data_IF_315495185074
#
_entry.id   IF_315495185074
#
_cell.length_a   1.000
_cell.length_b   1.000
_cell.length_c   1.000
_cell.angle_alpha   90.00
_cell.angle_beta   90.00
_cell.angle_gamma   90.00
#
_symmetry.space_group_name_H-M   'P 1'
#
loop_
_entity.id
_entity.type
_entity.pdbx_description
1 polymer ?
#
# COMPACT_ATOMS: atom_id res chain seq x y z
N UNK A 1 12.90 -4.94 -8.32
CA UNK A 1 14.29 -4.25 -7.46
C UNK A 1 13.71 -2.97 -7.16
N UNK A 2 14.06 -2.64 -5.69
CA UNK A 2 13.71 -1.60 -4.49
C UNK A 2 14.50 -0.75 -5.05
N UNK A 3 14.05 0.49 -5.23
CA UNK A 3 14.87 1.79 -5.45
C UNK A 3 15.17 2.27 -4.21
N UNK A 4 16.97 2.21 -4.60
CA UNK A 4 18.28 2.91 -3.21
C UNK A 4 17.70 4.01 -2.33
N UNK A 5 17.51 4.20 -1.47
CA UNK A 5 17.24 5.44 -0.74
C UNK A 5 18.69 6.19 -0.99
N UNK A 6 20.00 6.06 -0.75
CA UNK A 6 20.89 6.67 -0.45
C UNK A 6 21.08 6.98 -2.07
N UNK A 7 20.55 6.47 -2.74
CA UNK A 7 21.36 7.18 -4.52
C UNK A 7 20.19 8.24 -4.48
N UNK A 8 19.12 8.32 -4.21
CA UNK A 8 18.05 9.55 -4.20
C UNK A 8 18.37 10.58 -2.93
N UNK A 9 19.06 9.93 -1.85
CA UNK A 9 19.39 11.15 -1.05
C UNK A 9 20.22 11.84 -1.54
N UNK A 10 21.56 11.41 -2.03
CA UNK A 10 22.71 11.88 -2.26
C UNK A 10 22.26 13.12 -4.13
N UNK A 11 21.25 12.48 -4.98
CA UNK A 11 20.68 13.34 -5.46
C UNK A 11 19.86 14.55 -5.23
N UNK A 12 19.34 14.38 -4.31
CA UNK A 12 18.47 15.47 -3.35
C UNK A 12 19.64 16.68 -2.93
N UNK A 13 20.53 16.04 -2.65
CA UNK A 13 21.38 16.78 -1.98
C UNK A 13 22.39 17.12 -2.69
N UNK A 14 22.54 16.80 -3.98
CA UNK A 14 23.49 17.51 -4.95
C UNK A 14 22.90 19.01 -5.82
N UNK A 15 21.73 18.42 -5.74
CA UNK A 15 20.58 19.47 -6.27
C UNK A 15 20.31 20.84 -5.44
N UNK A 16 20.23 20.10 -4.47
CA UNK A 16 20.10 21.39 -3.28
C UNK A 16 21.01 22.09 -2.86
N UNK A 17 22.23 21.72 -2.57
CA UNK A 17 23.53 22.28 -2.53
C UNK A 17 23.84 22.82 -3.79
N UNK A 18 23.91 22.46 -5.13
CA UNK A 18 24.06 23.74 -5.75
C UNK A 18 23.94 24.88 -6.33
N UNK A 19 22.41 25.26 -5.69
CA UNK A 19 21.78 25.96 -5.56
C UNK A 19 21.68 27.24 -4.35
N UNK A 20 22.75 26.67 -3.38
CA UNK A 20 23.06 27.16 -2.35
C UNK A 20 21.37 27.39 -1.23
N UNK A 21 20.15 26.59 -1.83
CA UNK A 21 19.21 26.77 -0.90
C UNK A 21 18.77 26.36 0.27
N UNK A 22 19.79 25.73 0.89
CA UNK A 22 19.65 25.43 2.03
C UNK A 22 20.00 23.84 2.13
N UNK A 23 20.57 23.47 3.73
CA UNK A 23 20.87 21.94 4.09
C UNK A 23 19.55 20.98 4.50
N UNK A 24 19.05 20.11 3.57
CA UNK A 24 18.19 19.32 4.39
C UNK A 24 18.84 18.35 5.15
N UNK A 25 18.69 18.13 6.34
CA UNK A 25 18.06 17.21 7.43
C UNK A 25 18.15 16.18 7.16
N UNK A 26 18.74 14.85 6.98
CA UNK A 26 18.38 13.08 7.50
C UNK A 26 16.72 12.80 7.69
N UNK A 27 16.39 13.57 8.97
CA UNK A 27 15.07 13.39 9.33
C UNK A 27 14.24 14.37 8.58
N UNK A 28 14.05 15.78 8.18
CA UNK A 28 13.79 16.06 7.01
C UNK A 28 13.56 15.61 5.62
N UNK A 29 14.50 15.09 5.24
CA UNK A 29 14.63 13.89 4.36
C UNK A 29 13.36 12.75 4.38
N UNK A 30 13.92 11.87 5.46
CA UNK A 30 12.83 11.01 5.90
C UNK A 30 11.60 11.19 6.10
N UNK A 31 11.04 12.56 6.75
CA UNK A 31 9.71 12.78 6.03
C UNK A 31 9.38 13.15 4.95
N UNK A 32 9.84 13.67 4.31
CA UNK A 32 9.33 13.81 2.46
C UNK A 32 9.52 12.94 1.99
N UNK A 33 10.74 11.78 2.04
CA UNK A 33 10.92 10.48 1.52
C UNK A 33 9.11 9.73 1.67
N UNK A 34 9.14 9.76 2.70
CA UNK A 34 7.53 9.13 2.71
C UNK A 34 6.33 9.74 2.42
N UNK A 35 6.35 11.26 2.53
CA UNK A 35 5.50 11.49 2.08
C UNK A 35 5.34 11.85 0.47
N UNK A 36 6.59 11.66 -0.11
CA UNK A 36 6.95 11.39 -2.18
C UNK A 36 6.39 10.26 -2.31
N UNK A 37 6.92 9.15 -1.33
CA UNK A 37 6.51 7.68 -1.89
C UNK A 37 4.99 7.47 -1.68
N UNK A 38 4.26 7.93 -1.01
CA UNK A 38 2.46 8.04 -0.90
C UNK A 38 2.27 8.54 -1.60
N UNK A 39 2.46 9.74 -2.12
CA UNK A 39 1.80 10.70 -3.14
C UNK A 39 1.83 9.82 -4.32
N UNK A 40 3.72 9.10 -4.66
CA UNK A 40 3.62 8.62 -6.37
C UNK A 40 2.55 7.12 -6.01
N UNK A 41 2.34 6.41 -5.07
CA UNK A 41 1.71 5.35 -4.67
C UNK A 41 0.16 5.43 -5.17
N UNK A 42 -0.82 6.51 -4.70
CA UNK A 42 -1.60 7.08 -4.68
C UNK A 42 -1.80 7.19 -6.40
N UNK A 43 -0.75 7.95 -6.86
CA UNK A 43 -1.06 8.70 -8.09
C UNK A 43 -1.11 7.41 -8.71
N UNK A 44 -0.59 6.03 -8.45
CA UNK A 44 -0.95 5.03 -9.61
C UNK A 44 -2.42 4.65 -9.47
N UNK A 45 -3.03 4.25 -8.39
CA UNK A 45 -4.24 4.07 -8.79
C UNK A 45 -5.38 4.91 -9.59
N UNK A 46 -4.89 6.49 -9.30
CA UNK A 46 -5.75 7.90 -10.18
C UNK A 46 -5.45 7.31 -11.82
N UNK A 47 -3.88 6.79 -12.09
CA UNK A 47 -3.96 6.53 -13.27
C UNK A 47 -4.48 5.62 -13.85
N UNK A 48 -4.12 4.15 -13.10
CA UNK A 48 -4.64 3.03 -13.31
C UNK A 48 -6.53 2.76 -13.81
N UNK A 49 -6.89 4.25 -12.92
CA UNK A 49 -8.89 4.65 -12.73
C UNK A 49 -8.76 5.00 -14.20
N UNK A 50 -7.91 5.63 -14.92
CA UNK A 50 -8.14 7.04 -15.56
C UNK A 50 -7.71 5.90 -17.39
N UNK A 51 -6.72 5.22 -17.21
CA UNK A 51 -6.75 3.89 -18.43
C UNK A 51 -7.66 3.47 -18.72
N UNK A 52 -8.07 2.26 -17.35
CA UNK A 52 -9.15 1.44 -17.56
C UNK A 52 -10.32 2.34 -18.33
N UNK A 53 -10.35 3.79 -18.23
CA UNK A 53 -11.86 4.33 -18.84
C UNK A 53 -11.52 4.56 -19.96
N UNK A 54 -10.42 5.22 -20.38
CA UNK A 54 -10.24 5.77 -21.83
C UNK A 54 -9.51 4.74 -22.60
N UNK A 55 -8.74 3.68 -22.27
CA UNK A 55 -8.46 2.84 -23.47
C UNK A 55 -9.43 1.80 -24.07
N UNK A 56 -9.87 2.02 -25.44
CA UNK A 56 -9.71 0.74 -26.46
C UNK A 56 -8.87 -0.02 -26.61
N UNK A 57 -9.27 -1.19 -25.86
CA UNK A 57 -7.37 -1.61 -25.48
C UNK A 57 -6.81 -1.84 -26.98
N UNK A 58 -5.83 -1.92 -27.18
CA UNK A 58 -4.62 -1.83 -27.65
C UNK A 58 -3.69 -3.25 -27.46
N UNK A 59 -4.06 -4.33 -27.90
CA UNK A 59 -3.39 -5.69 -27.75
C UNK A 59 -1.70 -5.77 -27.52
N UNK A 60 -1.20 -4.80 -27.94
CA UNK A 60 0.60 -4.65 -27.49
C UNK A 60 0.81 -5.24 -26.29
N UNK A 61 1.41 -6.05 -26.71
CA UNK A 61 1.89 -6.77 -25.04
C UNK A 61 2.64 -5.87 -24.33
N UNK A 62 3.21 -5.02 -24.84
CA UNK A 62 5.05 -4.08 -24.59
C UNK A 62 4.80 -2.85 -24.27
N UNK A 63 3.23 -2.17 -24.91
CA UNK A 63 3.24 -0.56 -24.94
C UNK A 63 1.80 -0.23 -24.39
N UNK A 64 1.22 -1.10 -23.52
CA UNK A 64 0.31 -0.91 -23.26
C UNK A 64 0.44 -0.39 -21.91
N UNK A 65 -0.09 1.12 -21.51
CA UNK A 65 0.15 1.48 -20.31
C UNK A 65 -0.86 1.20 -18.90
N UNK A 66 -1.83 0.19 -19.19
CA UNK A 66 -2.14 -0.46 -18.23
C UNK A 66 -1.67 -1.78 -17.59
N UNK A 67 -0.76 -2.15 -18.62
CA UNK A 67 -0.02 -3.02 -18.01
C UNK A 67 1.48 -2.77 -17.07
N UNK A 68 1.51 -1.72 -17.79
CA UNK A 68 3.12 -1.04 -17.15
C UNK A 68 2.59 -0.14 -15.60
N UNK A 69 1.16 -0.11 -15.41
CA UNK A 69 0.58 0.32 -13.93
C UNK A 69 0.38 -0.52 -13.20
N UNK A 70 -0.31 -1.61 -13.54
CA UNK A 70 -0.17 -2.88 -13.21
C UNK A 70 1.40 -3.93 -12.56
N UNK A 71 1.79 -3.82 -13.49
CA UNK A 71 3.44 -4.07 -12.77
C UNK A 71 3.80 -3.27 -11.96
N UNK A 72 3.47 -1.96 -11.78
CA UNK A 72 3.98 -1.05 -10.26
C UNK A 72 3.05 -1.34 -9.34
N UNK A 73 1.53 -1.42 -9.64
CA UNK A 73 0.78 -1.91 -8.73
C UNK A 73 1.35 -3.61 -7.99
N UNK A 74 1.65 -4.51 -8.66
CA UNK A 74 1.79 -5.47 -8.13
C UNK A 74 2.71 -5.72 -6.94
N UNK A 75 4.02 -5.22 -7.11
CA UNK A 75 4.68 -4.50 -5.76
C UNK A 75 4.11 -4.63 -4.57
N UNK A 76 2.75 -4.25 -4.71
CA UNK A 76 2.11 -3.65 -3.08
C UNK A 76 1.31 -4.99 -3.07
N UNK A 77 0.86 -5.79 -3.96
CA UNK A 77 0.08 -7.08 -3.74
C UNK A 77 0.69 -7.90 -3.05
N UNK A 78 -0.20 -8.67 -2.03
CA UNK A 78 0.05 -9.55 -1.05
C UNK A 78 -1.12 -10.89 -1.39
N UNK A 79 -0.03 -12.14 -1.86
CA UNK A 79 -1.16 -12.98 -2.30
C UNK A 79 -1.32 -13.99 -1.12
N UNK A 80 -2.72 -14.74 -0.91
CA UNK A 80 -3.32 -15.91 0.40
C UNK A 80 -2.34 -15.31 1.42
N UNK A 81 -2.14 -14.30 2.16
CA UNK A 81 -1.72 -14.05 3.24
C UNK A 81 -3.32 -14.85 4.48
N UNK A 82 -2.56 -15.34 5.83
CA UNK A 82 -3.39 -15.75 6.29
C UNK A 82 -4.12 -14.85 7.59
N UNK A 83 -5.58 -15.00 7.43
CA UNK A 83 -6.36 -14.35 8.43
C UNK A 83 -6.45 -14.90 9.98
N UNK A 84 -6.26 -14.05 10.89
CA UNK A 84 -6.11 -14.30 11.96
C UNK A 84 -7.67 -14.58 12.61
N UNK A 85 -7.93 -16.05 13.07
CA UNK A 85 -9.13 -16.12 13.98
C UNK A 85 -9.07 -15.72 15.04
N UNK A 86 -10.50 -15.52 15.67
CA UNK A 86 -10.35 -14.62 16.62
C UNK A 86 -11.86 -16.08 17.54
N UNK A 87 -11.85 -15.94 18.42
CA UNK A 87 -12.83 -16.58 19.25
C UNK A 87 -13.32 -15.59 19.93
N UNK A 88 -14.88 -16.03 19.96
CA UNK A 88 -16.02 -15.07 20.64
C UNK A 88 -16.86 -15.78 21.31
N UNK A 89 -17.30 -16.00 22.57
CA UNK A 89 -18.26 -16.81 23.36
C UNK A 89 -19.28 -16.90 22.24
N UNK A 90 -20.08 -15.92 21.98
CA UNK A 90 -21.39 -15.62 21.57
C UNK A 90 -21.28 -15.70 20.06
N UNK A 91 -20.39 -16.02 19.34
CA UNK A 91 -20.16 -15.67 17.62
C UNK A 91 -18.66 -16.47 17.12
N UNK A 92 -19.48 -17.19 16.43
CA UNK A 92 -18.29 -18.06 15.61
C UNK A 92 -18.20 -17.51 13.98
N UNK A 93 -17.07 -18.09 13.70
CA UNK A 93 -16.49 -17.67 12.50
C UNK A 93 -15.57 -16.43 12.28
N UNK A 94 -15.30 -15.97 13.01
CA UNK A 94 -15.12 -14.37 12.93
C UNK A 94 -13.50 -14.32 12.95
N UNK A 95 -13.43 -13.34 11.59
CA UNK A 95 -11.71 -13.07 11.46
C UNK A 95 -11.59 -11.88 11.69
N UNK A 96 -9.94 -11.85 11.47
CA UNK A 96 -9.42 -10.14 11.50
C UNK A 96 -8.24 -10.31 10.09
N UNK A 97 -8.68 -9.46 9.38
CA UNK A 97 -7.46 -9.35 8.25
C UNK A 97 -6.72 -8.56 8.59
N UNK A 98 -5.68 -8.65 7.98
CA UNK A 98 -4.02 -8.25 8.07
C UNK A 98 -4.33 -6.77 7.92
N UNK A 99 -3.58 -5.71 8.23
CA UNK A 99 -4.05 -4.20 7.83
C UNK A 99 -3.57 -4.19 6.38
N UNK A 100 -4.33 -3.34 5.62
CA UNK A 100 -4.16 -3.28 3.76
C UNK A 100 -4.94 -1.89 4.03
N UNK A 101 -4.15 -1.66 2.18
CA UNK A 101 -4.21 -0.20 1.76
C UNK A 101 -5.76 -0.48 1.08
N UNK A 102 -6.16 -1.37 -0.04
CA UNK A 102 -7.46 -2.02 -0.28
C UNK A 102 -7.29 -3.12 0.04
N UNK A 103 -8.73 -3.82 0.14
CA UNK A 103 -8.63 -5.47 0.16
C UNK A 103 -8.91 -5.49 -1.15
N UNK A 104 -8.48 -6.89 -1.59
CA UNK A 104 -8.73 -7.97 -2.80
C UNK A 104 -10.04 -8.83 -2.59
N UNK A 105 -9.61 -9.81 -2.93
CA UNK A 105 -10.17 -11.54 -2.84
C UNK A 105 -10.48 -11.94 -1.44
N UNK A 106 -11.02 -12.69 -0.68
CA UNK A 106 -10.92 -13.64 -0.08
C UNK A 106 -10.95 -15.13 0.15
N UNK A 107 -10.40 -15.77 0.35
CA UNK A 107 -10.50 -17.43 0.69
C UNK A 107 -10.70 -18.29 1.28
N UNK A 108 -11.19 -19.57 1.66
CA UNK A 108 -11.28 -20.29 2.21
C UNK A 108 -10.81 -21.51 1.65
N UNK A 109 -9.72 -22.25 2.64
CA UNK A 109 -9.09 -23.83 1.93
C UNK A 109 -9.81 -24.78 2.62
N UNK A 110 -10.68 -25.32 1.32
CA UNK A 110 -12.22 -26.51 1.64
C UNK A 110 -11.34 -27.62 0.80
N UNK A 111 -10.74 -28.54 1.57
CA UNK A 111 -10.40 -30.18 0.97
C UNK A 111 -9.36 -29.81 -0.06
N UNK A 112 -8.33 -28.53 0.39
CA UNK A 112 -7.56 -28.47 -0.08
C UNK A 112 -7.31 -27.13 -1.70
N UNK A 113 -8.52 -27.07 -1.99
CA UNK A 113 -9.07 -25.98 -2.97
C UNK A 113 -9.32 -24.77 -2.13
N UNK A 114 -8.79 -23.97 -3.06
CA UNK A 114 -9.02 -22.35 -2.18
C UNK A 114 -10.41 -22.16 -3.13
N UNK A 115 -11.63 -21.77 -2.30
CA UNK A 115 -13.04 -21.36 -2.52
C UNK A 115 -13.21 -19.71 -2.51
N UNK A 116 -13.24 -18.99 -2.79
CA UNK A 116 -13.79 -17.61 -3.15
C UNK A 116 -14.36 -17.19 -2.05
N UNK A 117 -14.59 -16.48 -0.80
CA UNK A 117 -15.63 -16.21 -0.02
C UNK A 117 -16.27 -14.53 -0.74
N UNK A 118 -17.42 -14.70 -0.83
CA UNK A 118 -17.97 -13.85 -1.56
C UNK A 118 -18.23 -12.57 -0.68
N UNK A 119 -18.17 -11.24 -0.79
CA UNK A 119 -18.60 -10.22 -0.31
C UNK A 119 -20.07 -10.11 -0.27
N UNK A 120 -20.48 -9.83 1.14
CA UNK A 120 -22.54 -9.57 0.80
C UNK A 120 -22.57 -8.36 2.39
N UNK A 121 -23.46 -7.73 1.89
CA UNK A 121 -24.42 -6.65 3.06
C UNK A 121 -24.40 -7.21 3.78
N UNK A 122 -24.58 -6.77 5.37
CA UNK A 122 -25.16 -7.12 6.19
C UNK A 122 -26.91 -7.54 6.52
N UNK A 123 -27.01 -6.48 5.35
CA UNK A 123 -28.91 -6.60 5.50
C UNK A 123 -29.03 -7.66 4.59
N UNK A 124 -28.49 -8.32 3.73
CA UNK A 124 -28.69 -9.03 2.76
C UNK A 124 -28.95 -10.64 3.37
N UNK A 125 -27.58 -10.79 4.65
CA UNK A 125 -27.54 -12.01 5.46
C UNK A 125 -28.45 -13.05 5.36
N UNK A 126 -29.68 -12.26 6.75
CA UNK A 126 -30.84 -13.00 6.49
C UNK A 126 -31.44 -12.92 5.40
N UNK A 127 -31.73 -12.50 4.57
CA UNK A 127 -32.14 -13.25 3.18
C UNK A 127 -31.63 -14.26 2.39
N UNK A 128 -30.59 -14.37 2.65
CA UNK A 128 -29.38 -15.14 1.77
C UNK A 128 -29.29 -16.83 2.97
N UNK A 129 -29.09 -16.84 4.29
CA UNK A 129 -28.80 -17.99 5.08
C UNK A 129 -30.95 -18.29 5.45
N UNK A 130 -31.83 -17.55 5.39
CA UNK A 130 -33.41 -18.20 5.05
C UNK A 130 -33.51 -18.74 3.89
N UNK A 131 -32.70 -18.84 2.79
CA UNK A 131 -33.38 -18.88 1.09
C UNK A 131 -32.47 -20.27 1.06
N UNK A 132 -33.27 -21.51 0.80
CA UNK A 132 -32.65 -22.90 0.77
C UNK A 132 -32.19 -23.13 -0.72
N UNK A 133 -31.84 -22.16 -1.56
CA UNK A 133 -31.30 -21.95 -2.40
C UNK A 133 -29.73 -21.15 -2.78
N UNK A 134 -29.63 -19.85 -1.81
CA UNK A 134 -28.83 -19.51 -1.58
C UNK A 134 -28.18 -19.01 -0.44
N UNK A 135 -28.67 -20.30 0.40
CA UNK A 135 -27.94 -20.37 1.79
C UNK A 135 -26.01 -21.18 1.65
N UNK A 136 -25.66 -20.26 2.20
CA UNK A 136 -24.18 -20.28 2.11
C UNK A 136 -23.62 -21.91 2.61
N UNK A 137 -22.75 -22.09 2.26
CA UNK A 137 -22.04 -23.70 1.71
C UNK A 137 -20.70 -23.91 2.29
N UNK A 138 -19.85 -24.70 2.16
CA UNK A 138 -18.70 -24.79 2.54
C UNK A 138 -17.84 -24.15 1.30
N UNK A 139 -18.35 -24.51 0.01
CA UNK A 139 -18.45 -24.37 -1.52
C UNK A 139 -18.51 -23.29 -2.00
N UNK A 140 -19.58 -22.12 -1.19
CA UNK A 140 -19.98 -21.54 -1.31
C UNK A 140 -20.24 -20.38 -0.20
N UNK A 141 -19.19 -19.79 0.24
CA UNK A 141 -19.16 -19.15 1.83
C UNK A 141 -19.49 -17.52 1.24
N UNK A 142 -19.60 -16.85 2.29
CA UNK A 142 -19.71 -15.54 2.25
C UNK A 142 -19.38 -14.85 3.12
N UNK A 143 -18.98 -13.82 3.38
CA UNK A 143 -18.71 -13.15 4.46
C UNK A 143 -19.29 -11.52 4.80
N UNK A 144 -19.72 -11.51 5.59
CA UNK A 144 -20.03 -10.23 6.10
C UNK A 144 -18.67 -9.15 6.73
N UNK A 145 -18.94 -7.73 6.94
CA UNK A 145 -18.03 -6.87 8.04
C UNK A 145 -19.05 -6.96 8.98
N UNK A 146 -17.88 -7.34 9.81
CA UNK A 146 -18.69 -6.85 11.41
C UNK A 146 -18.41 -5.77 12.67
N UNK A 147 -18.99 -5.53 13.36
CA UNK A 147 -19.11 -4.69 14.40
C UNK A 147 -17.55 -5.09 15.11
N UNK A 148 -17.25 -4.35 16.08
CA UNK A 148 -15.91 -4.57 16.85
C UNK A 148 -15.94 -5.49 17.87
N UNK A 149 -15.06 -6.34 17.71
CA UNK A 149 -15.23 -7.80 18.42
C UNK A 149 -13.88 -7.41 19.31
N UNK A 150 -13.80 -7.79 20.71
CA UNK A 150 -12.98 -7.56 21.58
C UNK A 150 -12.57 -9.19 21.85
N UNK A 151 -11.15 -9.23 21.04
CA UNK A 151 -10.50 -10.26 21.35
C UNK A 151 -10.31 -10.79 23.18
N UNK A 152 -11.05 -12.01 23.20
CA UNK A 152 -11.08 -12.63 24.61
C UNK A 152 -9.80 -13.54 24.36
N UNK A 153 -8.75 -13.64 24.88
CA UNK A 153 -7.54 -14.12 24.71
C UNK A 153 -6.54 -13.66 25.70
N UNK A 154 -5.95 -13.42 26.22
CA UNK A 154 -5.17 -13.46 27.56
C UNK A 154 -5.37 -12.78 28.77
N UNK A 155 -4.60 -13.89 29.92
CA UNK A 155 -4.23 -12.95 31.28
C UNK A 155 -3.93 -11.34 31.51
N UNK A 156 -3.94 -10.75 30.56
CA UNK A 156 -3.91 -9.46 30.73
C UNK A 156 -4.80 -8.28 30.14
N UNK A 157 -5.79 -8.04 30.55
CA UNK A 157 -6.70 -7.14 30.22
C UNK A 157 -6.56 -6.00 29.38
N UNK A 158 -6.04 -6.23 28.16
CA UNK A 158 -5.55 -5.26 26.97
C UNK A 158 -6.75 -5.51 25.91
N UNK A 159 -7.54 -5.05 26.19
CA UNK A 159 -9.22 -4.42 25.15
C UNK A 159 -8.24 -3.67 23.75
N UNK A 160 -7.64 -4.51 23.19
CA UNK A 160 -7.28 -3.94 22.02
C UNK A 160 -8.77 -4.06 20.87
N UNK A 161 -9.71 -3.28 20.83
CA UNK A 161 -10.58 -3.39 19.97
C UNK A 161 -10.33 -3.68 18.69
N UNK A 162 -10.52 -4.68 17.62
CA UNK A 162 -10.09 -4.80 16.17
C UNK A 162 -11.00 -3.78 15.44
N UNK A 163 -10.28 -3.08 14.89
CA UNK A 163 -11.00 -1.71 13.77
C UNK A 163 -11.99 -2.38 13.26
N UNK A 164 -13.16 -1.69 12.74
CA UNK A 164 -14.30 -2.31 11.80
C UNK A 164 -13.88 -2.89 10.36
N UNK A 165 -13.23 -2.21 9.91
CA UNK A 165 -12.26 -2.22 8.84
C UNK A 165 -11.85 -3.94 8.39
N UNK A 166 -11.27 -3.97 9.49
CA UNK A 166 -10.21 -5.43 9.95
C UNK A 166 -11.21 -6.48 9.95
N UNK A 167 -12.34 -6.56 10.72
CA UNK A 167 -13.27 -7.91 11.29
C UNK A 167 -14.52 -7.94 10.31
N UNK A 168 -14.56 -9.59 9.95
CA UNK A 168 -15.12 -10.26 8.98
C UNK A 168 -15.91 -11.04 9.51
N UNK A 169 -17.10 -11.74 9.44
CA UNK A 169 -17.69 -12.79 9.78
C UNK A 169 -18.09 -13.70 8.32
N UNK A 170 -17.50 -14.91 8.74
CA UNK A 170 -17.79 -15.88 7.85
C UNK A 170 -18.87 -16.84 7.94
N UNK A 171 -19.89 -17.45 6.75
CA UNK A 171 -20.52 -17.97 6.43
C UNK A 171 -20.42 -19.08 5.47
N UNK A 172 -21.06 -20.26 5.24
CA UNK A 172 -21.00 -20.74 7.17
C UNK A 172 -19.34 -20.77 7.74
N UNK A 173 -19.79 -21.04 9.16
CA UNK A 173 -18.44 -21.10 10.19
C UNK A 173 -17.19 -21.94 9.29
N UNK A 174 -16.62 -21.33 9.12
CA UNK A 174 -15.24 -21.22 8.97
C UNK A 174 -13.87 -21.06 10.20
N UNK A 175 -13.49 -21.95 10.28
CA UNK A 175 -12.75 -22.20 11.39
C UNK A 175 -11.32 -21.93 11.61
N UNK A 176 -10.65 -22.53 10.40
CA UNK A 176 -9.75 -23.02 9.98
C UNK A 176 -9.22 -22.19 8.03
N UNK A 177 -8.04 -21.66 7.71
CA UNK A 177 -7.74 -21.86 6.31
C UNK A 177 -8.24 -20.27 5.65
N UNK A 178 -8.64 -19.48 6.44
CA UNK A 178 -9.28 -18.33 5.48
C UNK A 178 -7.73 -17.09 5.45
N UNK A 179 -7.65 -17.01 3.87
CA UNK A 179 -6.45 -16.36 3.46
C UNK A 179 -7.11 -14.80 2.72
N UNK A 180 -6.43 -14.61 2.40
CA UNK A 180 -7.06 -13.14 1.79
C UNK A 180 -6.15 -12.16 0.86
N UNK A 181 -6.25 -11.50 -0.46
CA UNK A 181 -5.30 -10.92 -0.72
C UNK A 181 -5.82 -9.52 -1.35
N UNK A 182 -4.73 -8.89 -0.71
CA UNK A 182 -4.79 -7.43 -0.54
C UNK A 182 -3.46 -6.44 -0.66
N UNK A 183 -3.83 -5.49 -1.19
CA UNK A 183 -2.85 -4.24 -1.67
C UNK A 183 -2.60 -3.46 -0.36
N UNK A 184 -0.94 -3.62 0.30
CA UNK A 184 -0.40 -3.42 1.22
C UNK A 184 0.26 -1.76 1.35
N UNK A 185 0.48 -0.98 2.31
CA UNK A 185 0.54 -0.15 2.03
C UNK A 185 2.18 0.14 2.08
N UNK A 186 2.81 0.99 1.68
CA UNK A 186 3.97 0.96 1.24
C UNK A 186 4.94 1.07 2.26
N UNK A 187 5.75 0.32 2.61
CA UNK A 187 7.08 0.32 3.80
C UNK A 187 7.04 1.72 3.64
N UNK A 188 7.24 1.99 5.59
CA UNK A 188 8.19 3.62 5.76
C UNK A 188 9.51 3.58 5.18
N UNK A 189 10.30 4.28 4.95
CA UNK A 189 11.27 4.61 3.98
C UNK A 189 12.36 5.47 5.19
N UNK A 190 13.51 4.55 5.47
CA UNK A 190 14.14 5.69 6.29
C UNK A 190 15.72 5.57 5.97
N UNK A 191 16.32 6.86 5.41
CA UNK A 191 17.68 6.62 5.30
C UNK A 191 18.46 6.74 6.80
N UNK A 192 19.42 5.80 7.09
CA UNK A 192 19.38 5.40 8.43
C UNK A 192 20.46 5.91 8.34
N UNK A 193 21.28 6.68 9.60
CA UNK A 193 22.31 7.10 9.80
C UNK A 193 22.83 7.41 11.11
N UNK A 194 24.86 7.62 11.26
CA UNK A 194 24.82 7.48 12.47
C UNK A 194 25.90 8.99 12.35
N UNK A 195 25.46 9.96 13.81
CA UNK A 195 26.67 10.78 13.63
C UNK A 195 27.69 10.55 14.34
N UNK A 196 28.63 10.88 12.81
CA UNK A 196 30.40 10.93 13.35
C UNK A 196 30.92 12.66 12.96
N UNK A 197 31.64 12.67 14.09
CA UNK A 197 31.95 14.22 13.68
C UNK A 197 31.18 15.33 13.47
N UNK A 198 30.07 15.25 14.16
CA UNK A 198 28.78 16.39 13.61
C UNK A 198 28.36 16.29 12.59
N UNK A 199 28.64 15.43 11.86
CA UNK A 199 28.07 15.47 10.49
C UNK A 199 27.19 13.63 10.64
N UNK A 200 26.46 13.79 9.79
CA UNK A 200 25.44 12.60 9.38
C UNK A 200 26.05 11.43 8.50
N UNK A 201 26.34 10.50 8.79
CA UNK A 201 26.95 9.39 7.58
C UNK A 201 26.55 8.25 7.83
N UNK A 202 25.79 8.02 6.28
CA UNK A 202 25.13 6.76 5.82
C UNK A 202 25.14 5.29 6.85
N UNK A 203 24.24 4.83 6.74
CA UNK A 203 24.55 3.10 7.74
C UNK A 203 22.83 2.37 7.27
N UNK A 204 23.83 1.47 6.75
CA UNK A 204 23.05 0.27 5.74
C UNK A 204 22.09 -0.39 6.63
N UNK A 205 22.64 -1.06 8.10
CA UNK A 205 21.56 -1.75 8.90
C UNK A 205 20.42 -0.78 9.60
N UNK A 206 20.48 0.34 9.33
CA UNK A 206 19.25 1.37 9.73
C UNK A 206 18.22 1.53 9.10
N UNK A 207 18.88 1.22 7.72
CA UNK A 207 18.34 1.93 6.29
C UNK A 207 16.91 0.73 5.84
N UNK A 208 15.99 1.86 5.63
CA UNK A 208 14.84 0.81 4.31
C UNK A 208 15.13 1.71 3.53
N UNK A 209 14.85 1.17 2.20
CA UNK A 209 15.06 1.22 1.12
C UNK A 209 12.84 1.52 0.07
N UNK A 210 13.13 2.65 -0.82
CA UNK A 210 12.10 2.69 -0.94
C UNK A 210 10.87 1.03 -1.81
N UNK A 211 9.53 1.11 -1.19
CA UNK A 211 8.63 0.25 -2.19
C UNK A 211 8.34 0.65 -3.27
N UNK A 212 8.95 0.83 -4.24
CA UNK A 212 8.47 1.46 -5.45
C UNK A 212 9.09 1.18 -6.65
N UNK A 213 8.84 1.28 -7.60
CA UNK A 213 9.45 0.52 -9.39
C UNK A 213 10.35 1.21 -9.92
N UNK A 214 11.81 0.74 -10.26
CA UNK A 214 12.98 1.24 -9.92
C UNK A 214 12.50 2.52 -11.74
N UNK A 215 11.78 2.62 -12.32
CA UNK A 215 11.19 3.66 -13.14
C UNK A 215 10.67 5.38 -12.45
N UNK A 216 10.53 4.73 -11.36
CA UNK A 216 10.06 6.18 -10.55
C UNK A 216 10.75 6.36 -9.48
N UNK A 217 11.90 6.12 -9.84
CA UNK A 217 13.61 7.27 -8.58
C UNK A 217 13.56 8.24 -9.70
N UNK A 218 13.31 9.00 -10.36
CA UNK A 218 13.01 10.38 -11.46
C UNK A 218 12.28 10.97 -10.84
N UNK A 219 11.25 10.26 -11.08
CA UNK A 219 9.46 10.85 -10.46
C UNK A 219 9.94 11.28 -8.74
N UNK A 220 10.00 10.44 -7.93
CA UNK A 220 10.43 10.28 -6.42
C UNK A 220 11.57 11.80 -6.16
N UNK A 221 12.61 11.67 -6.86
CA UNK A 221 13.73 12.25 -6.53
C UNK A 221 12.92 13.64 -6.43
N UNK A 222 12.35 14.35 -7.67
CA UNK A 222 11.27 15.59 -8.47
C UNK A 222 10.78 15.84 -7.31
N UNK A 223 9.68 14.92 -6.89
CA UNK A 223 8.56 14.84 -5.96
C UNK A 223 9.35 15.63 -4.69
N UNK A 224 10.46 15.06 -4.19
CA UNK A 224 10.92 15.41 -2.57
C UNK A 224 11.49 16.73 -2.72
N UNK A 225 12.33 17.09 -4.13
CA UNK A 225 12.69 18.26 -4.16
C UNK A 225 11.59 19.79 -4.12
N UNK A 226 9.79 19.40 -4.46
CA UNK A 226 9.32 19.83 -4.96
C UNK A 226 8.80 19.83 -3.59
N UNK A 227 8.69 19.13 -2.58
CA UNK A 227 8.14 19.13 -0.91
C UNK A 227 9.37 19.76 0.04
N UNK A 228 10.36 19.84 -0.31
CA UNK A 228 11.41 20.46 0.24
C UNK A 228 11.65 22.13 0.05
N UNK A 229 11.04 22.10 -1.51
CA UNK A 229 10.79 23.46 -1.98
C UNK A 229 9.56 24.37 -0.83
N UNK A 230 8.48 23.35 -0.95
CA UNK A 230 7.89 23.96 0.13
C UNK A 230 7.95 24.59 1.35
N UNK A 231 8.79 23.42 1.92
CA UNK A 231 8.85 22.94 3.53
C UNK A 231 10.11 24.50 3.79
N UNK A 232 10.94 24.63 2.75
CA UNK A 232 12.01 26.32 2.89
C UNK A 232 11.61 26.94 2.99
N UNK A 233 9.95 27.25 2.03
CA UNK A 233 9.12 28.26 1.81
C UNK A 233 10.27 29.31 0.62
N UNK A 234 10.86 28.20 -0.37
CA UNK A 234 11.72 29.00 -1.14
C UNK A 234 11.15 28.33 -2.36
N UNK A 235 10.37 30.07 -3.12
CA UNK A 235 9.33 29.42 -4.54
C UNK A 235 10.29 29.17 -5.36
N UNK A 236 11.70 29.59 -5.58
CA UNK A 236 12.91 29.14 -6.70
C UNK A 236 12.94 27.24 -6.41
N UNK A 237 12.98 27.25 -5.78
CA UNK A 237 13.01 25.36 -5.82
C UNK A 237 12.05 24.63 -6.13
N UNK A 238 10.87 24.62 -5.61
CA UNK A 238 9.38 24.63 -6.49
C UNK A 238 9.47 24.89 -8.16
N UNK A 239 9.80 26.27 -8.25
CA UNK A 239 9.43 26.62 -9.87
C UNK A 239 11.05 25.47 -10.93
N UNK A 240 12.35 24.79 -10.12
CA UNK A 240 12.92 24.51 -10.62
C UNK A 240 12.51 23.25 -10.44
N UNK A 241 11.97 22.27 -10.03
CA UNK A 241 11.17 20.96 -10.32
C UNK A 241 9.82 21.30 -10.89
N UNK A 242 9.09 21.83 -11.25
CA UNK A 242 8.34 22.46 -12.35
C UNK A 242 9.37 22.27 -13.59
N UNK A 243 10.43 22.80 -13.78
CA UNK A 243 11.47 23.28 -14.86
C UNK A 243 11.78 21.79 -15.42
N UNK A 244 12.96 20.84 -14.00
CA UNK A 244 12.79 19.81 -14.45
C UNK A 244 11.63 18.64 -14.95
N UNK A 245 10.93 19.04 -14.30
CA UNK A 245 9.53 18.26 -14.62
C UNK A 245 9.17 19.00 -16.25
N UNK A 246 9.40 19.94 -16.80
CA UNK A 246 8.68 20.69 -18.03
C UNK A 246 10.04 19.80 -18.90
N UNK A 247 11.54 19.43 -18.71
CA UNK A 247 12.63 18.71 -19.67
C UNK A 247 12.26 17.44 -19.27
N UNK A 248 12.08 17.00 -18.57
CA UNK A 248 11.14 15.30 -18.24
C UNK A 248 10.30 15.27 -19.57
N UNK A 249 9.16 15.95 -19.30
CA UNK A 249 7.88 15.31 -20.18
C UNK A 249 8.46 15.94 -21.98
N UNK A 250 9.86 17.34 -22.12
CA UNK A 250 10.36 17.37 -23.42
C UNK A 250 11.11 15.83 -23.84
N UNK A 251 11.78 15.47 -22.94
CA UNK A 251 12.70 14.34 -22.85
C UNK A 251 11.19 12.92 -23.66
N UNK A 252 10.24 12.95 -22.93
CA UNK A 252 9.27 11.61 -23.19
C UNK A 252 8.97 12.04 -24.55
N UNK A 253 8.95 13.11 -25.09
CA UNK A 253 7.86 13.19 -26.47
C UNK A 253 9.11 13.20 -27.36
N UNK A 254 10.16 13.14 -27.19
CA UNK A 254 11.35 12.63 -28.67
C UNK A 254 11.51 11.52 -28.62
#
# INVERSE_FOLDING_TARGET
MAVNIDTVYQRVLAIANKEQRGYITPQEFNLLANQAQMNIFEQYFYDWNQFEKGETGNDSTYSDMLDLINEKIDIFEKFRVSCLYTTNANQAGIWELPDHYRMGEIYSLCNGQYVEIEKIDQNQLHHIQNSPLTAPTIDRPVYVRTSNILRIGSTTDLLTGIPLERTIQVFPTITTGVVCNYIDHPSKVSWGYTIVNEKALYNADRTTHFELHPSDEKNLVIKILELAGILIKDPGLYQLAGTEEAQYLQQEKQ
#
